data_IF_086942357388
#
_entry.id   IF_086942357388
#
_cell.length_a   1.000
_cell.length_b   1.000
_cell.length_c   1.000
_cell.angle_alpha   90.00
_cell.angle_beta   90.00
_cell.angle_gamma   90.00
#
_symmetry.space_group_name_H-M   'P 1'
#
loop_
_entity.id
_entity.type
_entity.pdbx_description
1 polymer ?
#
# COMPACT_ATOMS: atom_id res chain seq x y z
N UNK A 1 -2.95 15.47 8.69
CA UNK A 1 -2.96 16.49 9.12
C UNK A 1 -2.53 16.65 10.88
N UNK A 2 -3.17 15.77 11.47
CA UNK A 2 -2.57 15.46 13.06
C UNK A 2 -1.41 15.88 13.19
N UNK A 3 -0.59 14.74 12.59
CA UNK A 3 0.97 15.06 12.63
C UNK A 3 1.62 16.66 12.18
N UNK A 4 1.13 17.16 11.84
CA UNK A 4 1.46 18.36 11.28
C UNK A 4 1.06 19.46 12.32
N UNK A 5 -0.54 19.22 12.55
CA UNK A 5 -1.03 19.83 14.13
C UNK A 5 0.17 19.61 15.34
N UNK A 6 0.68 18.68 15.47
CA UNK A 6 1.70 18.25 16.68
C UNK A 6 3.13 19.06 16.17
N UNK A 7 3.05 19.54 15.15
CA UNK A 7 4.60 19.93 14.75
C UNK A 7 5.15 19.15 13.97
N UNK A 8 4.74 18.41 12.97
CA UNK A 8 5.74 17.51 12.44
C UNK A 8 5.88 19.15 10.69
N UNK A 9 7.03 18.58 10.27
CA UNK A 9 7.44 19.71 9.66
C UNK A 9 7.18 18.83 7.92
N UNK A 10 7.09 17.37 7.68
CA UNK A 10 7.14 16.82 6.72
C UNK A 10 8.59 15.84 6.27
N UNK A 11 9.59 16.25 7.58
CA UNK A 11 10.65 15.76 7.73
C UNK A 11 10.89 14.03 7.40
N UNK A 12 11.68 13.29 7.34
CA UNK A 12 12.06 12.14 7.28
C UNK A 12 13.51 11.79 7.65
N UNK A 13 13.51 12.32 9.47
CA UNK A 13 14.51 11.96 10.19
C UNK A 13 14.01 9.99 11.24
N UNK A 14 15.37 10.11 11.68
CA UNK A 14 14.19 8.63 12.52
C UNK A 14 13.48 9.23 13.44
N UNK A 15 13.61 10.39 14.11
CA UNK A 15 12.85 10.92 15.23
C UNK A 15 11.43 11.28 14.57
N UNK A 16 11.37 11.45 13.31
CA UNK A 16 10.00 11.76 12.47
C UNK A 16 9.12 10.41 12.71
N UNK A 17 9.96 9.52 12.05
CA UNK A 17 9.67 8.36 11.37
C UNK A 17 9.51 7.45 12.72
N UNK A 18 9.74 7.44 13.63
CA UNK A 18 9.26 7.03 15.23
C UNK A 18 7.92 7.72 15.57
N UNK A 19 7.64 9.07 15.75
CA UNK A 19 6.52 10.09 15.88
C UNK A 19 5.56 9.30 14.82
N UNK A 20 5.79 9.36 13.95
CA UNK A 20 5.08 8.73 13.03
C UNK A 20 4.22 7.45 13.40
N UNK A 21 5.00 6.66 13.40
CA UNK A 21 4.79 5.81 13.83
C UNK A 21 3.91 5.40 15.27
N UNK A 22 4.36 5.80 16.02
CA UNK A 22 4.21 6.00 17.56
C UNK A 22 2.11 6.84 17.13
N UNK A 23 2.20 7.75 16.47
CA UNK A 23 1.12 8.41 15.93
C UNK A 23 0.09 7.31 15.35
N UNK A 24 0.31 6.95 14.24
CA UNK A 24 -0.23 5.56 13.89
C UNK A 24 -1.05 4.41 14.47
N UNK A 25 0.21 3.71 15.74
CA UNK A 25 -0.51 3.22 16.55
C UNK A 25 -1.00 4.06 17.50
N UNK A 26 -1.77 4.60 18.14
CA UNK A 26 -2.16 5.86 19.19
C UNK A 26 -3.44 5.38 18.32
N UNK A 27 -3.34 6.08 17.37
CA UNK A 27 -4.91 6.60 16.36
C UNK A 27 -5.62 5.17 16.01
N UNK A 28 -4.97 4.50 15.47
CA UNK A 28 -5.30 2.97 14.98
C UNK A 28 -6.27 1.90 16.39
N UNK A 29 -5.19 2.23 17.54
CA UNK A 29 -5.80 1.60 18.88
C UNK A 29 -7.12 2.37 19.17
N UNK A 30 -7.20 3.76 18.97
CA UNK A 30 -8.49 4.58 19.86
C UNK A 30 -9.35 4.24 18.97
N UNK A 31 -9.78 3.95 17.46
CA UNK A 31 -10.20 4.80 16.48
C UNK A 31 -10.28 3.66 15.26
N UNK A 32 -9.43 3.34 14.88
CA UNK A 32 -8.92 2.36 13.82
C UNK A 32 -8.94 3.72 12.26
N UNK A 33 -8.17 4.84 13.00
CA UNK A 33 -8.61 5.71 12.04
C UNK A 33 -7.90 5.75 10.79
N UNK A 34 -6.41 5.19 10.87
CA UNK A 34 -5.96 4.90 9.44
C UNK A 34 -6.88 4.05 8.32
N UNK A 35 -7.36 3.27 8.88
CA UNK A 35 -8.18 1.70 8.15
C UNK A 35 -9.62 2.78 7.92
N UNK A 36 -10.46 3.31 8.32
CA UNK A 36 -11.20 3.98 8.46
C UNK A 36 -11.54 5.04 7.54
N UNK A 37 -10.19 6.01 7.41
CA UNK A 37 -9.94 6.96 6.52
C UNK A 37 -9.93 6.00 5.21
N UNK A 38 -8.74 5.09 4.88
CA UNK A 38 -8.67 4.54 3.78
C UNK A 38 -9.97 3.56 2.75
N UNK A 39 -10.70 3.23 4.18
CA UNK A 39 -12.41 2.70 3.34
C UNK A 39 -13.48 4.09 3.17
N UNK A 40 -13.49 4.88 3.40
CA UNK A 40 -14.31 6.04 2.94
C UNK A 40 -13.49 6.76 1.44
N UNK A 41 -12.40 6.31 1.58
CA UNK A 41 -11.59 6.68 -0.12
C UNK A 41 -11.83 5.70 -1.00
N UNK A 42 -12.20 4.41 -0.80
CA UNK A 42 -12.39 3.01 -1.33
C UNK A 42 -13.65 3.39 -1.90
N UNK A 43 -14.45 3.66 -1.03
CA UNK A 43 -16.26 3.61 -1.04
C UNK A 43 -16.72 4.94 -1.91
N UNK A 44 -15.80 6.12 -1.81
CA UNK A 44 -15.86 6.99 -2.84
C UNK A 44 -15.30 7.14 -4.74
N UNK A 45 -13.69 5.98 -4.19
CA UNK A 45 -13.74 5.31 -5.58
C UNK A 45 -14.73 4.61 -6.43
N UNK A 46 -15.45 3.62 -5.31
CA UNK A 46 -16.32 2.62 -6.19
C UNK A 46 -17.81 3.19 -6.44
N UNK A 47 -18.29 4.47 -5.76
CA UNK A 47 -19.28 5.24 -6.31
C UNK A 47 -18.52 6.33 -7.67
N UNK A 48 -17.58 6.13 -8.16
CA UNK A 48 -16.92 7.18 -9.06
C UNK A 48 -16.90 8.54 -8.97
N UNK A 49 -16.63 9.12 -7.61
CA UNK A 49 -17.07 10.20 -6.99
C UNK A 49 -14.99 10.87 -7.23
N UNK A 50 -14.29 9.33 -7.67
CA UNK A 50 -12.38 9.91 -8.37
C UNK A 50 -12.76 9.48 -9.60
N UNK A 51 -12.41 10.52 -10.36
CA UNK A 51 -11.89 10.38 -11.80
C UNK A 51 -10.58 9.58 -12.03
N UNK A 52 -10.69 8.21 -11.64
CA UNK A 52 -9.67 7.90 -12.01
C UNK A 52 -10.34 5.97 -11.64
N UNK A 53 -9.55 5.57 -12.71
CA UNK A 53 -9.82 3.94 -13.32
C UNK A 53 -9.30 2.80 -11.95
N UNK A 54 -7.98 3.39 -10.82
CA UNK A 54 -7.18 2.47 -10.26
C UNK A 54 -7.21 3.15 -8.99
N UNK A 55 -6.65 2.53 -8.26
CA UNK A 55 -6.65 3.07 -6.53
C UNK A 55 -6.14 1.70 -5.82
N UNK A 56 -4.49 2.64 -5.44
CA UNK A 56 -3.42 1.93 -5.41
C UNK A 56 -3.40 2.35 -3.72
N UNK A 57 -3.47 1.69 -2.57
CA UNK A 57 -3.16 1.47 -1.07
C UNK A 57 -2.09 1.17 -0.91
N UNK A 58 -1.08 2.17 -0.15
CA UNK A 58 0.78 1.82 0.43
C UNK A 58 -0.10 0.97 1.76
N UNK A 59 0.45 -0.53 1.72
CA UNK A 59 -0.12 -1.22 3.37
C UNK A 59 1.26 -1.98 3.53
N UNK A 60 1.92 -1.73 4.68
CA UNK A 60 2.87 -2.64 4.62
C UNK A 60 2.80 -4.20 5.86
N UNK A 61 2.21 -3.38 6.85
CA UNK A 61 1.44 -4.87 7.90
C UNK A 61 0.31 -5.68 7.36
N UNK A 62 0.98 -6.95 7.35
CA UNK A 62 0.29 -8.20 6.68
C UNK A 62 -1.34 -8.27 7.18
N UNK A 63 -1.24 -8.24 8.79
CA UNK A 63 -2.37 -8.20 9.03
C UNK A 63 -3.61 -6.98 8.63
N UNK A 64 -3.15 -5.99 8.13
CA UNK A 64 -3.74 -4.84 7.56
C UNK A 64 -3.82 -4.87 6.35
N UNK A 65 -3.02 -6.20 5.55
CA UNK A 65 -3.13 -6.24 4.27
C UNK A 65 -4.26 -6.84 4.18
N UNK A 66 -4.57 -7.96 5.04
CA UNK A 66 -5.65 -9.27 4.79
C UNK A 66 -6.99 -8.46 5.25
N UNK A 67 -7.17 -7.58 6.33
CA UNK A 67 -8.05 -7.17 6.06
C UNK A 67 -8.72 -6.47 5.24
N UNK A 68 -8.07 -5.51 4.67
CA UNK A 68 -7.97 -4.69 3.39
C UNK A 68 -8.89 -5.32 2.17
N UNK A 69 -7.57 -6.61 2.13
CA UNK A 69 -8.14 -7.78 0.98
C UNK A 69 -9.64 -8.64 1.15
N UNK A 70 -9.93 -8.76 2.40
CA UNK A 70 -11.13 -9.25 2.68
C UNK A 70 -11.98 -8.48 2.75
N UNK A 71 -11.88 -7.09 2.90
CA UNK A 71 -13.35 -6.22 2.55
C UNK A 71 -13.43 -5.93 1.58
N UNK A 72 -12.13 -5.74 0.37
CA UNK A 72 -12.28 -4.83 -0.74
C UNK A 72 -12.26 -5.63 -2.33
N UNK A 73 -11.43 -7.15 -2.05
CA UNK A 73 -10.75 -8.06 -2.61
C UNK A 73 -9.75 -7.54 -3.74
N UNK A 74 -8.94 -6.85 -3.18
CA UNK A 74 -7.78 -5.59 -3.95
C UNK A 74 -7.07 -6.57 -4.07
N UNK A 75 -6.16 -7.04 -5.58
CA UNK A 75 -4.77 -7.67 -5.30
C UNK A 75 -3.79 -6.73 -4.91
N UNK A 76 -2.69 -7.99 -4.06
CA UNK A 76 -1.70 -7.36 -3.58
C UNK A 76 -0.89 -7.50 -4.42
N UNK A 77 0.21 -6.64 -4.53
CA UNK A 77 1.59 -6.65 -5.30
C UNK A 77 2.19 -5.97 -4.60
N UNK A 78 3.26 -6.84 -4.46
CA UNK A 78 5.19 -6.17 -3.88
C UNK A 78 5.88 -6.03 -4.99
N UNK A 79 6.55 -5.04 -4.59
CA UNK A 79 7.39 -4.29 -5.74
C UNK A 79 8.89 -4.85 -4.75
N UNK A 80 9.48 -5.27 -5.64
CA UNK A 80 11.13 -6.19 -5.54
C UNK A 80 11.65 -4.87 -5.66
N UNK A 81 12.99 -4.98 -4.82
CA UNK A 81 14.33 -4.21 -5.43
C UNK A 81 15.47 -5.00 -4.21
N UNK A 82 16.15 -5.49 -4.49
CA UNK A 82 17.44 -6.06 -3.96
C UNK A 82 18.36 -5.05 -3.80
N UNK A 83 18.63 -4.00 -4.39
CA UNK A 83 19.63 -2.95 -4.22
C UNK A 83 19.20 -2.09 -2.64
N UNK A 84 18.24 -2.55 -2.18
CA UNK A 84 17.38 -1.31 -0.75
C UNK A 84 17.45 -2.43 0.26
N UNK A 85 18.60 -2.60 1.06
CA UNK A 85 19.08 -3.56 2.33
C UNK A 85 16.96 -3.29 3.24
N UNK A 86 16.80 -5.09 3.13
CA UNK A 86 15.73 -4.74 4.51
C UNK A 86 15.59 -4.02 5.60
N UNK A 87 14.87 -3.45 5.54
CA UNK A 87 14.84 -2.39 6.69
C UNK A 87 13.57 -3.06 8.05
N UNK A 88 15.00 -3.27 9.04
CA UNK A 88 14.14 -4.48 10.07
C UNK A 88 13.97 -3.92 11.24
N UNK A 89 13.64 -2.24 11.02
CA UNK A 89 14.22 -1.26 12.79
C UNK A 89 12.35 -1.31 13.18
N UNK A 90 11.21 -1.58 12.37
CA UNK A 90 10.24 -2.07 12.98
C UNK A 90 9.52 -2.91 12.16
N UNK A 91 8.28 -3.21 12.70
CA UNK A 91 7.48 -4.77 12.38
C UNK A 91 7.37 -4.32 10.93
N UNK A 92 6.33 -3.06 10.32
CA UNK A 92 5.71 -3.51 9.27
C UNK A 92 6.85 -3.25 7.95
N UNK A 93 8.17 -2.93 8.13
CA UNK A 93 9.18 -2.72 6.98
C UNK A 93 9.44 -4.73 6.95
N UNK A 94 9.98 -5.37 8.47
CA UNK A 94 10.11 -6.28 8.55
C UNK A 94 9.73 -7.63 8.14
N UNK A 95 8.10 -7.48 7.74
CA UNK A 95 7.26 -8.41 7.64
C UNK A 95 6.88 -8.36 6.29
N UNK A 96 6.90 -6.99 5.79
CA UNK A 96 6.60 -6.91 4.22
C UNK A 96 6.70 -7.93 3.19
N UNK A 97 8.19 -8.28 3.53
CA UNK A 97 8.46 -9.56 2.49
C UNK A 97 7.86 -11.01 2.95
N UNK A 98 7.68 -10.96 4.00
CA UNK A 98 6.76 -12.37 4.37
C UNK A 98 5.54 -12.60 3.96
N UNK A 99 4.61 -11.78 3.76
CA UNK A 99 3.07 -11.97 3.11
C UNK A 99 2.80 -12.30 1.80
N UNK A 100 2.39 -13.52 1.30
CA UNK A 100 1.90 -13.87 -0.29
C UNK A 100 1.44 -13.04 -0.56
N UNK A 101 1.92 -12.20 -1.65
CA UNK A 101 1.28 -11.43 -2.39
C UNK A 101 0.69 -12.39 -4.20
N UNK A 102 -0.28 -11.14 -4.70
CA UNK A 102 -0.64 -12.24 -6.18
C UNK A 102 0.16 -11.31 -6.85
N UNK A 103 0.87 -11.13 -6.91
CA UNK A 103 1.39 -10.30 -7.88
C UNK A 103 2.95 -9.87 -7.27
N UNK A 104 4.32 -9.95 -7.84
CA UNK A 104 5.36 -9.34 -7.63
C UNK A 104 6.13 -8.84 -9.01
N UNK A 105 6.41 -7.15 -8.78
CA UNK A 105 7.50 -6.33 -9.67
C UNK A 105 8.79 -6.53 -9.30
N UNK A 106 9.21 -6.58 -10.31
CA UNK A 106 11.02 -6.78 -9.98
C UNK A 106 11.23 -4.93 -10.37
N UNK A 107 12.12 -4.74 -9.60
CA UNK A 107 12.91 -2.98 -10.09
C UNK A 107 14.12 -3.21 -9.54
N UNK A 108 15.02 -4.15 -10.14
CA UNK A 108 15.85 -4.25 -9.76
C UNK A 108 16.92 -3.84 -10.79
N UNK A 109 16.57 -3.30 -11.88
CA UNK A 109 17.21 -2.54 -13.30
C UNK A 109 16.85 -1.34 -13.00
N UNK A 110 17.61 -0.67 -14.32
CA UNK A 110 17.27 0.78 -14.68
C UNK A 110 15.59 1.44 -14.76
N UNK A 111 15.47 2.58 -14.23
CA UNK A 111 14.10 2.82 -14.48
C UNK A 111 12.96 2.65 -15.96
N UNK A 112 14.21 2.48 -16.78
CA UNK A 112 13.24 2.20 -18.23
C UNK A 112 12.90 0.71 -18.02
N UNK A 113 14.04 -0.42 -17.18
CA UNK A 113 13.72 -1.60 -16.98
C UNK A 113 12.16 -1.94 -16.33
N UNK A 114 11.68 -0.95 -15.22
CA UNK A 114 11.27 -1.05 -13.93
C UNK A 114 9.54 -0.60 -14.77
N UNK A 115 9.47 0.52 -15.73
CA UNK A 115 8.54 1.25 -16.35
C UNK A 115 8.00 0.14 -17.37
N UNK A 116 9.04 -0.41 -17.92
CA UNK A 116 8.88 -2.11 -18.55
C UNK A 116 7.65 -3.01 -18.23
N UNK A 117 8.56 -3.63 -16.51
CA UNK A 117 7.80 -4.03 -16.02
C UNK A 117 6.14 -4.16 -15.54
N UNK A 118 5.61 -2.78 -15.10
CA UNK A 118 4.90 -1.79 -14.76
C UNK A 118 3.90 -2.00 -16.08
N UNK A 119 4.54 -2.21 -17.41
CA UNK A 119 3.59 -2.28 -18.58
C UNK A 119 3.20 -3.35 -18.47
N UNK A 120 4.16 -4.72 -18.19
CA UNK A 120 3.96 -6.18 -18.61
C UNK A 120 2.95 -6.18 -17.93
N UNK A 121 3.08 -5.71 -16.61
CA UNK A 121 2.04 -5.89 -15.23
C UNK A 121 0.35 -5.82 -15.66
N UNK A 122 0.91 -4.16 -16.25
CA UNK A 122 -1.08 -3.80 -16.46
C UNK A 122 -1.21 -4.29 -17.76
N UNK A 123 -0.50 -5.32 -18.59
CA UNK A 123 -1.17 -5.82 -19.82
C UNK A 123 -1.81 -7.29 -19.04
N UNK A 124 -0.82 -7.91 -17.99
CA UNK A 124 -1.35 -9.03 -17.47
C UNK A 124 -3.02 -8.70 -16.91
N UNK A 125 -2.60 -7.90 -15.72
CA UNK A 125 -4.16 -7.40 -14.94
C UNK A 125 -5.32 -6.85 -15.57
N UNK A 126 -4.81 -6.62 -16.45
CA UNK A 126 -6.14 -5.96 -17.66
C UNK A 126 -6.37 -7.33 -17.89
N UNK A 127 -6.10 -8.28 -18.60
CA UNK A 127 -6.53 -9.72 -19.03
C UNK A 127 -6.71 -10.62 -17.85
N UNK A 128 -6.47 -10.38 -17.03
CA UNK A 128 -7.11 -11.40 -15.46
C UNK A 128 -8.49 -10.87 -15.52
N UNK A 129 -8.66 -9.26 -15.49
CA UNK A 129 -9.80 -8.31 -15.02
C UNK A 129 -10.91 -8.65 -16.00
N UNK A 130 -10.34 -9.09 -17.68
CA UNK A 130 -11.71 -9.45 -18.36
C UNK A 130 -12.14 -10.81 -18.61
N UNK A 131 -11.00 -11.92 -17.90
CA UNK A 131 -11.90 -13.44 -17.78
C UNK A 131 -12.03 -13.46 -17.00
N UNK A 132 -12.02 -12.60 -15.28
CA UNK A 132 -13.13 -12.25 -14.51
C UNK A 132 -13.74 -11.35 -13.83
N UNK A 133 -14.74 -10.44 -14.74
CA UNK A 133 -15.64 -9.40 -14.87
C UNK A 133 -16.51 -9.85 -13.70
N UNK A 134 -17.01 -11.03 -13.45
CA UNK A 134 -17.83 -11.90 -12.45
C UNK A 134 -17.57 -11.37 -11.37
N UNK A 135 -16.26 -11.23 -10.75
CA UNK A 135 -15.69 -11.17 -9.13
C UNK A 135 -15.69 -10.26 -9.06
N UNK A 136 -15.96 -8.78 -9.77
CA UNK A 136 -15.79 -7.31 -9.18
C UNK A 136 -16.74 -6.52 -9.05
#
# INVERSE_FOLDING_TARGET
>A
EIAKQCGWTGAKEEKDRKFLHELKMLTSAYSDMSYNDVMEEIDKFKKGELDADIFVVDVREPEEIDRLVKATKAFTIFIENDRVPSITSNSADANVENYKYDFVIQNNGTLEDFEGNIKLFMEVLMTFMFMYEDRF
#
